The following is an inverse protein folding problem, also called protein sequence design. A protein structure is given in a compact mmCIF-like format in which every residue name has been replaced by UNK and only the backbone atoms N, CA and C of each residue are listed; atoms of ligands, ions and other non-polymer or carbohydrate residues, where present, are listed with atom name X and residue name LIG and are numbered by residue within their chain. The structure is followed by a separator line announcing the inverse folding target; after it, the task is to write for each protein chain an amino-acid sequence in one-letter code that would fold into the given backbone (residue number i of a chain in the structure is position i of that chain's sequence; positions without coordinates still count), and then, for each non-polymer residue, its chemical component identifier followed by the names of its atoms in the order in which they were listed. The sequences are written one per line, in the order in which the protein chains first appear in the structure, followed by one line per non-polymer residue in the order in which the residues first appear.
data_IF_751415406699
#
_entry.id   IF_751415406699
#
_cell.length_a   1.000
_cell.length_b   1.000
_cell.length_c   1.000
_cell.angle_alpha   90.00
_cell.angle_beta   90.00
_cell.angle_gamma   90.00
#
_symmetry.space_group_name_H-M   'P 1'
#
loop_
_entity.id
_entity.type
_entity.pdbx_description
1 polymer ?
#
# COMPACT_ATOMS: atom_id res chain seq x y z
N UNK A 1 -11.11 31.41 -9.40
CA UNK A 1 -10.21 30.94 -8.27
C UNK A 1 -9.98 29.47 -8.96
N UNK A 2 -8.12 29.88 -9.08
CA UNK A 2 -7.50 28.13 -9.62
C UNK A 2 -7.92 27.13 -8.74
N UNK A 3 -7.87 26.26 -9.57
CA UNK A 3 -8.14 24.94 -9.28
C UNK A 3 -6.58 24.77 -9.37
N UNK A 4 -6.08 24.27 -7.75
CA UNK A 4 -4.29 24.01 -7.82
C UNK A 4 -4.35 22.79 -8.39
N UNK A 5 -4.32 22.32 -9.34
CA UNK A 5 -3.61 20.81 -9.54
C UNK A 5 -1.89 20.45 -9.68
N UNK A 6 -2.15 20.62 -8.30
CA UNK A 6 -1.07 19.57 -7.82
C UNK A 6 -1.04 18.08 -8.41
N UNK A 7 -0.69 18.23 -9.45
CA UNK A 7 -0.59 16.74 -10.31
C UNK A 7 0.42 16.12 -9.38
N UNK A 8 -0.26 15.28 -8.47
CA UNK A 8 1.12 14.38 -7.45
C UNK A 8 1.13 13.04 -8.52
N UNK A 9 2.74 13.28 -8.62
CA UNK A 9 3.56 12.27 -9.56
C UNK A 9 3.50 10.91 -9.67
N UNK A 10 2.48 10.31 -8.30
CA UNK A 10 2.99 9.18 -7.50
C UNK A 10 1.40 8.21 -8.20
N UNK A 11 1.63 6.96 -8.51
CA UNK A 11 0.67 6.24 -8.66
C UNK A 11 0.23 5.26 -7.58
N UNK A 12 -1.33 6.41 -7.65
CA UNK A 12 -2.21 5.88 -5.89
C UNK A 12 -3.92 5.54 -6.22
N UNK A 13 -4.32 4.18 -5.82
CA UNK A 13 -5.54 4.02 -5.89
C UNK A 13 -6.22 4.06 -3.81
N UNK A 14 -7.48 4.48 -4.66
CA UNK A 14 -7.89 4.01 -3.00
C UNK A 14 -8.37 2.91 -2.46
N UNK A 15 -7.65 1.74 -3.40
CA UNK A 15 -7.42 0.38 -3.05
C UNK A 15 -6.25 0.24 -1.94
N UNK A 16 -5.26 1.17 -2.11
CA UNK A 16 -4.17 0.82 -1.26
C UNK A 16 -4.54 1.18 -0.05
N UNK A 17 -5.28 2.02 0.39
CA UNK A 17 -5.91 2.46 1.76
C UNK A 17 -7.35 2.37 2.15
N UNK A 18 -7.73 0.82 1.86
CA UNK A 18 -9.12 1.27 1.90
C UNK A 18 -9.87 0.75 3.31
N UNK A 19 -11.09 1.36 3.81
CA UNK A 19 -11.41 1.08 5.27
C UNK A 19 -10.64 0.01 5.62
N UNK A 20 -10.51 -0.28 6.79
CA UNK A 20 -9.90 -0.79 7.95
C UNK A 20 -8.70 -1.87 6.67
N UNK A 21 -8.52 -1.93 6.15
CA UNK A 21 -7.57 -2.26 5.30
C UNK A 21 -6.72 -1.65 4.53
N UNK A 22 -5.02 -2.61 4.43
CA UNK A 22 -3.95 -1.72 3.21
C UNK A 22 -3.11 -2.95 2.64
N UNK A 23 -2.96 -2.62 1.93
CA UNK A 23 -2.15 -3.21 0.88
C UNK A 23 -0.63 -2.71 1.41
N UNK A 24 0.17 -4.26 1.14
CA UNK A 24 2.20 -3.50 1.50
C UNK A 24 2.55 -2.78 0.53
N UNK A 25 1.77 -2.00 -0.72
CA UNK A 25 1.88 -1.13 -1.13
C UNK A 25 2.91 -0.82 -2.47
N UNK A 26 3.02 0.12 -2.87
CA UNK A 26 4.31 0.35 -4.70
C UNK A 26 5.22 -0.70 -4.47
N UNK A 27 5.98 -0.97 -3.12
CA UNK A 27 7.49 -1.05 -3.25
C UNK A 27 7.53 -2.68 -2.94
N UNK A 28 6.53 -3.31 -2.52
CA UNK A 28 6.84 -4.91 -2.37
C UNK A 28 6.06 -5.45 -3.29
N UNK A 29 7.38 -6.93 -3.50
CA UNK A 29 7.01 -7.49 -4.30
C UNK A 29 7.75 -9.04 -3.86
N UNK A 30 7.37 -10.30 -4.60
CA UNK A 30 7.62 -11.40 -4.28
C UNK A 30 7.33 -11.74 -2.28
N UNK A 31 6.33 -11.42 -2.17
CA UNK A 31 6.39 -11.62 -0.20
C UNK A 31 6.20 -13.15 0.28
N UNK A 32 7.10 -13.26 1.04
CA UNK A 32 7.66 -14.38 1.61
C UNK A 32 6.09 -14.86 2.62
N UNK A 33 6.17 -15.86 3.81
CA UNK A 33 4.76 -16.05 4.18
C UNK A 33 4.47 -15.11 5.42
N UNK A 34 3.29 -15.11 5.92
CA UNK A 34 2.57 -14.28 6.49
C UNK A 34 3.23 -13.56 7.25
N UNK A 35 3.86 -14.88 8.91
CA UNK A 35 4.78 -14.52 9.90
C UNK A 35 5.85 -13.73 9.54
N UNK A 36 6.70 -14.19 8.40
CA UNK A 36 8.08 -12.79 7.79
C UNK A 36 7.77 -12.11 7.41
N UNK A 37 6.43 -11.48 6.63
CA UNK A 37 6.35 -10.34 6.29
C UNK A 37 6.07 -9.39 7.43
N UNK A 38 4.75 -9.94 8.35
CA UNK A 38 4.60 -9.31 9.40
C UNK A 38 5.75 -8.86 10.71
N UNK A 39 6.77 -9.84 10.65
CA UNK A 39 7.72 -9.53 11.27
C UNK A 39 8.75 -8.73 11.10
N UNK A 40 8.88 -8.53 9.52
CA UNK A 40 9.17 -7.12 9.02
C UNK A 40 8.97 -5.97 9.05
N UNK A 41 7.63 -5.83 8.84
CA UNK A 41 6.90 -4.65 9.56
C UNK A 41 6.58 -4.30 10.70
N UNK A 42 6.60 -5.34 11.75
CA UNK A 42 6.86 -4.86 13.03
C UNK A 42 8.46 -4.20 13.56
N UNK A 43 9.40 -5.02 12.59
CA UNK A 43 10.73 -4.27 12.77
C UNK A 43 10.78 -3.05 12.34
N UNK A 44 10.37 -2.96 11.08
CA UNK A 44 10.27 -1.37 10.72
C UNK A 44 9.59 -0.38 11.17
N UNK A 45 8.31 -1.39 12.72
CA UNK A 45 7.65 -0.06 13.23
C UNK A 45 8.37 0.79 14.39
N UNK A 46 9.28 -0.29 14.93
CA UNK A 46 9.96 -0.50 16.38
C UNK A 46 11.44 0.70 15.58
N UNK A 47 12.07 0.70 14.65
CA UNK A 47 12.75 1.43 13.82
C UNK A 47 12.32 2.56 13.55
N UNK A 48 10.79 2.99 13.50
CA UNK A 48 10.15 4.57 13.15
C UNK A 48 10.24 5.11 14.30
N UNK A 49 9.90 4.40 15.84
CA UNK A 49 9.69 4.49 16.53
C UNK A 49 11.25 5.37 17.56
N UNK A 50 12.41 4.84 17.08
CA UNK A 50 13.42 4.45 17.61
C UNK A 50 14.29 5.89 16.96
N UNK A 51 14.08 5.90 15.60
CA UNK A 51 14.58 6.92 14.14
C UNK A 51 13.79 8.35 13.84
N UNK A 52 12.86 8.97 14.71
CA UNK A 52 11.69 9.71 15.06
C UNK A 52 11.95 11.10 13.64
N UNK A 53 13.37 11.08 12.76
CA UNK A 53 13.50 11.47 11.64
C UNK A 53 13.50 10.91 10.23
N UNK A 54 12.12 11.57 9.76
CA UNK A 54 11.40 10.31 8.56
C UNK A 54 12.49 10.67 7.37
N UNK A 55 13.78 11.10 7.46
CA UNK A 55 14.72 11.33 6.21
C UNK A 55 15.91 10.54 6.45
N UNK A 56 16.05 10.08 7.97
CA UNK A 56 17.03 9.24 8.20
C UNK A 56 16.37 7.85 8.69
N UNK A 57 14.86 7.93 9.16
CA UNK A 57 13.93 6.31 8.19
C UNK A 57 14.61 5.70 7.02
N UNK A 58 13.88 6.90 6.16
CA UNK A 58 14.19 6.41 4.72
C UNK A 58 16.07 5.62 4.59
N UNK A 59 16.87 7.04 4.81
CA UNK A 59 18.49 6.62 4.67
C UNK A 59 18.69 5.55 5.44
N UNK A 60 17.99 4.67 6.25
CA UNK A 60 18.51 3.62 7.26
C UNK A 60 18.83 1.90 6.04
N UNK A 61 18.08 2.08 4.88
CA UNK A 61 18.12 0.94 3.99
C UNK A 61 18.26 1.47 2.63
N UNK A 62 18.57 0.47 1.66
CA UNK A 62 18.70 0.92 0.21
C UNK A 62 17.32 0.40 -0.71
N UNK A 63 16.96 1.22 -1.54
CA UNK A 63 15.89 0.81 -2.28
C UNK A 63 15.44 -0.31 -3.00
N UNK A 64 16.35 -1.16 -2.78
CA UNK A 64 16.89 -2.76 -3.02
C UNK A 64 16.88 -3.89 -2.10
N UNK A 65 16.38 -3.35 -0.60
CA UNK A 65 16.64 -3.82 0.27
C UNK A 65 15.47 -4.40 0.75
N UNK A 66 14.68 -5.60 -0.18
CA UNK A 66 13.02 -5.93 -0.17
C UNK A 66 12.77 -7.23 0.84
N UNK A 67 13.33 -7.24 2.19
CA UNK A 67 13.30 -8.19 3.05
C UNK A 67 12.11 -9.42 2.82
N UNK A 68 11.84 -10.22 2.43
CA UNK A 68 10.53 -11.27 2.36
C UNK A 68 9.66 -10.39 1.00
N UNK A 69 10.64 -10.11 0.28
CA UNK A 69 9.35 -9.10 -0.77
C UNK A 69 8.95 -7.65 0.19
N UNK A 70 8.62 -7.47 1.01
CA UNK A 70 8.68 -6.72 2.22
C UNK A 70 9.40 -4.79 1.87
N UNK A 71 8.63 -3.88 1.65
CA UNK A 71 9.46 -2.49 1.88
C UNK A 71 9.46 -2.37 3.23
N UNK A 72 11.06 -2.01 3.59
CA UNK A 72 11.54 -1.70 4.66
C UNK A 72 10.68 -0.26 5.16
N UNK A 73 10.20 0.38 4.36
CA UNK A 73 9.89 1.81 4.79
C UNK A 73 8.05 1.54 5.28
N UNK A 74 7.48 0.02 5.09
CA UNK A 74 6.32 -0.22 5.38
C UNK A 74 6.33 -0.17 7.14
N UNK A 75 5.35 0.66 7.74
CA UNK A 75 5.13 0.20 8.97
C UNK A 75 3.54 -0.17 9.53
N UNK A 76 3.36 -0.43 10.65
CA UNK A 76 1.96 -0.92 11.25
C UNK A 76 1.26 0.45 12.23
N UNK A 77 0.28 1.08 11.76
CA UNK A 77 -0.34 1.87 12.59
C UNK A 77 -1.16 0.93 13.81
N UNK A 78 -0.34 0.68 14.70
CA UNK A 78 -1.68 0.21 15.68
C UNK A 78 -2.96 0.45 16.23
N UNK A 79 -2.87 1.99 15.95
CA UNK A 79 -4.35 2.65 16.37
C UNK A 79 -5.03 2.61 14.80
N UNK A 80 -4.89 2.23 14.08
CA UNK A 80 -5.90 1.83 13.15
C UNK A 80 -5.63 0.71 12.67
N UNK A 81 -5.08 -0.27 12.83
CA UNK A 81 -4.80 -1.49 12.81
C UNK A 81 -4.47 -1.89 10.77
N UNK A 82 -3.30 -0.75 10.34
CA UNK A 82 -3.27 -0.91 8.66
C UNK A 82 -1.79 -0.41 8.98
N UNK A 83 -1.06 -1.12 7.76
CA UNK A 83 -0.25 -0.76 7.32
C UNK A 83 -0.10 0.28 6.34
N UNK A 84 1.06 1.30 6.86
CA UNK A 84 1.40 2.41 6.06
C UNK A 84 2.88 2.92 5.37
N UNK A 85 3.47 3.85 4.66
CA UNK A 85 4.59 4.21 4.37
C UNK A 85 4.33 5.68 5.33
N UNK A 86 5.63 6.04 6.25
CA UNK A 86 5.64 7.07 6.33
C UNK A 86 6.46 8.33 5.78
N UNK A 87 7.22 7.98 4.61
CA UNK A 87 7.00 8.46 3.41
C UNK A 87 6.48 8.71 2.27
N UNK A 88 4.97 8.75 2.45
CA UNK A 88 4.15 8.85 1.80
C UNK A 88 3.81 10.27 2.19
N UNK A 89 3.29 11.21 0.51
CA UNK A 89 2.74 12.29 0.83
C UNK A 89 1.97 12.79 1.95
N UNK A 90 0.77 11.96 1.84
CA UNK A 90 -0.61 11.89 2.60
C UNK A 90 -0.12 12.11 4.14
N UNK A 91 1.96 11.86 4.31
CA UNK A 91 2.07 11.72 5.65
C UNK A 91 3.43 12.61 5.94
N UNK A 92 3.36 13.32 4.87
CA UNK A 92 4.16 14.58 5.57
C UNK A 92 3.79 15.94 4.06
N UNK A 93 2.54 16.58 4.37
CA UNK A 93 2.72 17.64 4.32
C UNK A 93 2.44 18.20 2.22
N UNK A 94 2.09 16.88 1.80
CA UNK A 94 2.70 16.90 0.51
C UNK A 94 3.55 16.44 0.05
N UNK A 95 4.77 16.58 0.79
CA UNK A 95 6.15 16.16 0.29
C UNK A 95 6.47 14.73 0.14
N UNK A 96 6.32 14.27 -1.50
CA UNK A 96 6.77 12.86 -1.13
C UNK A 96 8.41 12.19 -1.41
N UNK A 97 8.76 11.70 -0.01
CA UNK A 97 10.13 11.42 0.17
C UNK A 97 10.41 9.88 -0.06
N UNK A 98 9.50 9.25 -0.57
CA UNK A 98 10.21 8.21 -1.79
C UNK A 98 10.54 8.30 -2.88
N UNK A 99 10.66 9.31 -3.25
CA UNK A 99 11.19 9.98 -4.74
C UNK A 99 13.02 9.73 -4.86
N UNK A 100 13.66 9.01 -5.60
CA UNK A 100 14.54 8.43 -6.01
C UNK A 100 14.88 7.23 -4.54
N UNK A 101 14.15 6.93 -3.86
CA UNK A 101 14.51 5.75 -2.91
C UNK A 101 13.34 4.35 -3.06
N UNK A 102 12.24 4.84 -3.13
CA UNK A 102 11.24 3.55 -3.54
C UNK A 102 11.05 3.65 -5.13
N UNK A 103 10.42 2.30 -5.17
CA UNK A 103 9.43 2.53 -6.51
C UNK A 103 8.05 2.95 -6.29
N UNK A 104 7.83 4.05 -6.09
CA UNK A 104 6.53 4.44 -6.03
C UNK A 104 5.51 4.99 -7.21
N UNK A 105 6.00 4.18 -8.29
CA UNK A 105 5.33 3.99 -9.91
C UNK A 105 4.64 2.50 -9.74
N UNK A 106 4.68 1.54 -8.99
CA UNK A 106 4.11 0.71 -9.36
C UNK A 106 2.85 0.52 -8.78
N UNK A 107 1.80 0.03 -9.52
CA UNK A 107 0.21 -1.03 -8.91
C UNK A 107 0.55 -1.79 -9.72
N UNK A 108 -0.36 -2.87 -8.52
CA UNK A 108 -0.57 -4.35 -9.26
C UNK A 108 -1.47 -4.03 -10.08
N UNK A 109 -2.25 -5.47 -10.48
CA UNK A 109 -2.62 -5.63 -11.63
C UNK A 109 -4.27 -5.15 -11.47
N UNK A 110 -4.83 -5.30 -10.04
CA UNK A 110 -5.72 -5.22 -9.65
C UNK A 110 -6.18 -3.58 -9.17
N UNK A 111 -5.62 -2.86 -9.35
CA UNK A 111 -4.77 -1.66 -8.78
C UNK A 111 -5.11 -0.65 -10.31
N UNK A 112 -4.49 -1.35 -11.04
CA UNK A 112 -4.37 -0.59 -12.67
C UNK A 112 -5.77 -0.91 -13.58
N UNK A 113 -6.65 -2.37 -13.32
CA UNK A 113 -7.67 -2.49 -13.69
C UNK A 113 -9.25 -1.53 -12.95
N UNK A 114 -8.54 -1.15 -11.97
CA UNK A 114 -9.84 -0.48 -10.91
C UNK A 114 -9.70 0.64 -11.61
N UNK A 115 -8.75 1.72 -11.72
CA UNK A 115 -8.81 2.39 -12.21
C UNK A 115 -9.28 3.20 -13.68
N UNK A 116 -9.47 1.58 -14.22
CA UNK A 116 -10.03 1.79 -15.76
C UNK A 116 -11.41 1.86 -15.71
N UNK A 117 -12.23 1.55 -14.46
CA UNK A 117 -13.65 1.75 -14.11
C UNK A 117 -14.46 2.88 -14.12
N UNK A 118 -15.23 2.22 -14.71
CA UNK A 118 -16.62 3.31 -13.96
C UNK A 118 -16.75 3.62 -12.65
N UNK A 119 -16.99 4.85 -12.24
CA UNK A 119 -17.62 4.69 -10.61
C UNK A 119 -18.57 3.50 -10.14
N UNK A 120 -19.45 3.42 -10.68
CA UNK A 120 -20.68 2.18 -10.46
C UNK A 120 -19.82 0.73 -10.29
N UNK A 121 -18.48 0.34 -11.34
CA UNK A 121 -17.92 -0.87 -10.81
C UNK A 121 -16.97 -0.74 -10.30
N UNK A 122 -16.48 1.18 -9.81
CA UNK A 122 -15.30 0.66 -8.63
C UNK A 122 -16.21 0.71 -7.33
N UNK A 123 -17.49 1.21 -7.35
CA UNK A 123 -17.86 0.67 -5.82
C UNK A 123 -18.36 -0.56 -5.75
N UNK A 124 -18.98 -1.19 -6.29
CA UNK A 124 -19.19 -2.36 -6.48
C UNK A 124 -18.27 -3.40 -5.76
N UNK A 125 -16.77 -3.14 -6.73
CA UNK A 125 -15.54 -3.44 -5.90
C UNK A 125 -15.48 -3.14 -4.44
N UNK A 126 -15.38 -2.00 -4.64
CA UNK A 126 -15.05 -1.63 -3.34
C UNK A 126 -16.18 -2.25 -1.93
N UNK A 127 -17.53 -2.62 -2.46
CA UNK A 127 -18.34 -3.36 -1.54
C UNK A 127 -17.97 -4.47 -1.16
N UNK A 128 -17.35 -5.26 -2.46
CA UNK A 128 -16.95 -6.77 -2.52
C UNK A 128 -15.91 -6.45 -1.46
N UNK A 129 -14.90 -5.70 -1.19
CA UNK A 129 -13.49 -5.69 -0.58
C UNK A 129 -13.88 -5.64 0.55
N UNK A 130 -14.87 -4.53 0.91
CA UNK A 130 -15.53 -4.56 2.66
C UNK A 130 -16.09 -5.79 2.73
N UNK A 131 -16.86 -6.29 2.27
CA UNK A 131 -17.36 -7.55 2.88
C UNK A 131 -16.49 -8.83 3.01
N UNK A 132 -15.45 -8.81 2.95
CA UNK A 132 -14.29 -9.37 3.42
C UNK A 132 -14.04 -9.37 4.79
N UNK A 133 -14.17 -10.51 5.62
CA UNK A 133 -13.19 -10.31 6.82
C UNK A 133 -11.88 -11.28 6.40
N UNK A 134 -10.73 -10.40 6.09
CA UNK A 134 -9.54 -10.53 6.10
C UNK A 134 -8.70 -9.26 6.59
N UNK A 135 -7.25 -9.93 6.99
CA UNK A 135 -6.36 -9.04 7.63
C UNK A 135 -5.83 -8.59 6.37
N UNK A 136 -4.81 -7.98 7.11
CA UNK A 136 -3.69 -7.16 6.22
C UNK A 136 -2.87 -7.43 5.37
N UNK A 137 -2.19 -9.01 5.79
CA UNK A 137 -1.47 -9.57 5.33
C UNK A 137 -2.83 -10.50 3.79
N UNK A 138 -3.82 -11.34 4.47
CA UNK A 138 -4.99 -11.62 3.11
C UNK A 138 -5.10 -10.72 2.56
N UNK A 139 -5.53 -9.29 2.49
CA UNK A 139 -6.01 -8.23 1.73
C UNK A 139 -4.89 -7.90 0.58
N UNK A 140 -3.36 -7.58 1.23
CA UNK A 140 -2.03 -7.23 0.43
C UNK A 140 -2.34 -8.39 -0.29
N UNK A 141 -2.50 -10.11 -0.37
CA UNK A 141 -1.85 -10.92 -1.26
C UNK A 141 -3.31 -11.18 -1.88
N UNK A 142 -4.38 -10.91 -1.70
CA UNK A 142 -5.19 -10.92 -2.82
C UNK A 142 -5.16 -10.12 -3.35
N UNK A 143 -5.11 -8.77 -2.91
CA UNK A 143 -5.06 -7.73 -4.08
C UNK A 143 -3.37 -7.98 -5.68
N UNK A 144 -2.64 -8.32 -4.58
CA UNK A 144 -1.12 -8.70 -5.81
C UNK A 144 -1.64 -9.94 -6.95
N UNK A 145 -2.06 -11.01 -5.97
CA UNK A 145 -2.69 -12.28 -6.91
C UNK A 145 -3.59 -12.35 -7.59
N UNK A 146 -4.36 -11.32 -7.86
CA UNK A 146 -5.63 -10.95 -8.67
C UNK A 146 -6.59 -11.84 -7.98
N UNK A 147 -6.75 -12.24 -6.50
CA UNK A 147 -7.84 -12.84 -6.22
C UNK A 147 -9.10 -12.60 -6.19
N UNK A 148 -9.15 -11.11 -5.70
CA UNK A 148 -10.39 -10.64 -5.23
C UNK A 148 -11.24 -9.79 -6.59
N UNK A 149 -10.08 -9.69 -7.53
CA UNK A 149 -10.01 -9.45 -9.13
C UNK A 149 -11.12 -10.43 -10.12
N UNK A 150 -10.47 -11.30 -9.94
CA UNK A 150 -11.41 -12.69 -10.40
C UNK A 150 -12.98 -13.02 -9.87
N UNK A 151 -12.37 -13.17 -8.36
CA UNK A 151 -13.50 -13.08 -7.72
C UNK A 151 -14.81 -11.91 -8.41
N UNK A 152 -14.72 -11.08 -8.24
CA UNK A 152 -15.12 -10.02 -9.02
C UNK A 152 -16.28 -10.09 -10.00
N UNK A 153 -15.19 -10.50 -10.88
CA UNK A 153 -15.37 -10.37 -12.46
C UNK A 153 -16.27 -12.15 -12.93
N UNK A 154 -16.17 -13.18 -11.55
CA UNK A 154 -16.78 -14.32 -11.66
C UNK A 154 -18.51 -14.07 -11.54
N UNK A 155 -18.87 -12.84 -10.33
CA UNK A 155 -19.77 -12.22 -10.04
C UNK A 155 -21.05 -11.35 -11.26
N UNK A 156 -19.72 -10.95 -11.47
CA UNK A 156 -20.60 -10.02 -12.71
C UNK A 156 -19.58 -10.27 -14.21
N UNK A 157 -20.13 -11.01 -14.90
CA UNK A 157 -19.59 -11.50 -16.18
C UNK A 157 -19.97 -10.20 -17.19
#
# INVERSE_FOLDING_TARGET
MAQDSHQSSYTYTVLCRLDNKSCFGCCGRRFGSKEKVLAVIEKSTQELIQIKDRWDFRMRAKPSDLHEGTCRNLVFDQKKEKVFCPLHPLQNNGVDLRVGHCDFNFLCTTAKKFETWNREKQQSFIQLLRSKNVDVYEYSMGMDKDLFLKEFEQANP
#
